data_IF_738628253642
#
_entry.id   IF_738628253642
#
_cell.length_a   1.000
_cell.length_b   1.000
_cell.length_c   1.000
_cell.angle_alpha   90.00
_cell.angle_beta   90.00
_cell.angle_gamma   90.00
#
_symmetry.space_group_name_H-M   'P 1'
#
loop_
_entity.id
_entity.type
_entity.pdbx_description
1 polymer ?
#
# COMPACT_ATOMS: atom_id res chain seq x y z
N UNK A 1 12.01 8.90 -17.06
CA UNK A 1 11.09 8.92 -15.80
C UNK A 1 11.79 7.95 -15.10
N UNK A 2 11.78 8.35 -13.52
CA UNK A 2 12.15 7.75 -12.94
C UNK A 2 10.47 7.23 -11.60
N UNK A 3 10.02 5.80 -11.49
CA UNK A 3 9.12 6.17 -10.67
C UNK A 3 9.61 5.93 -9.17
N UNK A 4 8.89 7.56 -8.86
CA UNK A 4 9.19 7.29 -6.91
C UNK A 4 8.01 6.33 -6.19
N UNK A 5 8.51 6.26 -5.25
CA UNK A 5 7.56 5.59 -4.81
C UNK A 5 7.16 6.34 -3.47
N UNK A 6 5.80 6.32 -3.07
CA UNK A 6 5.42 7.36 -2.28
C UNK A 6 4.93 6.62 -1.26
N UNK A 7 4.93 7.17 -0.01
CA UNK A 7 4.57 6.28 1.23
C UNK A 7 3.03 6.70 1.76
N UNK A 8 1.80 5.86 1.67
CA UNK A 8 0.55 6.11 1.93
C UNK A 8 0.18 5.11 3.25
N UNK A 9 0.59 4.19 3.47
CA UNK A 9 0.70 3.50 4.73
C UNK A 9 0.74 2.51 5.46
N UNK A 10 0.58 1.54 5.97
CA UNK A 10 1.63 0.37 6.33
C UNK A 10 0.48 -0.72 6.48
N UNK A 11 1.21 -2.26 6.22
CA UNK A 11 0.72 -3.59 6.30
C UNK A 11 1.72 -4.40 7.81
N UNK A 12 0.44 -4.65 8.23
CA UNK A 12 0.91 -5.57 9.50
C UNK A 12 0.01 -6.81 9.91
N UNK A 13 0.48 -8.23 10.89
CA UNK A 13 -0.65 -9.02 10.95
C UNK A 13 -1.53 -8.93 11.84
N UNK A 14 -2.85 -9.01 11.38
CA UNK A 14 -3.84 -8.58 12.19
C UNK A 14 -4.03 -9.69 13.99
N UNK A 15 -4.48 -8.65 14.91
CA UNK A 15 -4.25 -9.26 16.33
C UNK A 15 -5.31 -11.07 16.30
N UNK A 16 -6.29 -11.18 15.47
CA UNK A 16 -6.79 -12.43 15.81
C UNK A 16 -6.30 -13.46 14.58
N UNK A 17 -5.17 -13.00 13.84
CA UNK A 17 -4.56 -14.09 12.53
C UNK A 17 -5.23 -14.27 11.70
N UNK A 18 -4.79 -15.05 10.66
CA UNK A 18 -5.03 -15.09 9.69
C UNK A 18 -5.66 -14.01 8.47
N UNK A 19 -5.38 -13.00 8.79
CA UNK A 19 -5.42 -11.49 7.92
C UNK A 19 -4.78 -10.92 8.04
N UNK A 20 -4.05 -9.70 7.08
CA UNK A 20 -3.21 -8.65 7.49
C UNK A 20 -4.00 -7.40 7.38
N UNK A 21 -3.69 -6.29 8.66
CA UNK A 21 -4.18 -4.99 8.63
C UNK A 21 -3.46 -4.00 7.69
N UNK A 22 -4.26 -3.15 7.03
CA UNK A 22 -3.65 -2.29 6.30
C UNK A 22 -4.65 -1.23 6.86
N UNK A 23 -3.22 -0.13 7.11
CA UNK A 23 -3.44 1.43 7.73
C UNK A 23 -3.80 2.13 6.95
N UNK A 24 -4.38 2.85 6.62
CA UNK A 24 -4.02 3.84 5.10
C UNK A 24 -3.81 5.38 6.08
N UNK A 25 -3.02 6.17 5.73
CA UNK A 25 -3.00 7.31 6.19
C UNK A 25 -3.72 8.45 5.39
N UNK A 26 -4.92 9.19 6.01
CA UNK A 26 -5.90 9.52 5.54
C UNK A 26 -5.36 11.12 5.12
N UNK A 27 -4.72 11.48 5.16
CA UNK A 27 -4.07 12.98 4.52
C UNK A 27 -3.42 12.10 2.96
N UNK A 28 -2.77 11.42 2.96
CA UNK A 28 -1.94 10.76 2.16
C UNK A 28 -2.63 10.09 0.83
N UNK A 29 -4.11 9.35 1.16
CA UNK A 29 -4.87 8.77 0.48
C UNK A 29 -5.49 9.84 -0.11
N UNK A 30 -5.96 11.04 0.54
CA UNK A 30 -5.98 12.19 -0.11
C UNK A 30 -5.73 12.52 -1.35
N UNK A 31 -4.38 12.72 -1.38
CA UNK A 31 -3.48 13.64 -2.36
C UNK A 31 -3.29 12.48 -3.23
N UNK A 32 -3.85 11.42 -3.10
CA UNK A 32 -2.92 9.74 -3.59
C UNK A 32 -3.44 10.42 -5.38
N UNK A 33 -2.50 9.87 -6.60
CA UNK A 33 -3.06 9.96 -7.90
C UNK A 33 -4.10 8.78 -7.92
N UNK A 34 -5.33 9.42 -8.41
CA UNK A 34 -6.64 8.51 -9.29
C UNK A 34 -6.72 7.97 -10.64
N UNK A 35 -7.09 7.23 -10.95
CA UNK A 35 -7.31 6.87 -12.31
C UNK A 35 -8.78 6.35 -12.72
N UNK A 36 -9.36 6.22 -13.60
CA UNK A 36 -10.68 5.84 -14.02
C UNK A 36 -10.72 4.99 -14.49
N UNK A 37 -11.42 3.85 -13.90
CA UNK A 37 -11.47 2.38 -14.12
C UNK A 37 -12.57 2.23 -15.52
N UNK A 38 -12.20 1.32 -16.38
CA UNK A 38 -13.53 0.76 -17.45
C UNK A 38 -14.92 0.85 -16.99
N UNK A 39 -15.23 0.72 -15.78
CA UNK A 39 -16.58 0.95 -14.86
C UNK A 39 -17.14 2.97 -14.79
N UNK A 40 -16.03 3.42 -14.71
CA UNK A 40 -15.99 4.95 -14.78
C UNK A 40 -15.90 5.61 -13.19
N UNK A 41 -15.86 4.36 -12.10
CA UNK A 41 -15.39 5.05 -10.87
C UNK A 41 -13.93 5.08 -10.91
N UNK A 42 -13.04 5.93 -9.63
CA UNK A 42 -12.27 6.14 -9.59
C UNK A 42 -11.39 5.77 -8.53
N UNK A 43 -10.58 5.20 -8.80
CA UNK A 43 -9.41 4.41 -7.83
C UNK A 43 -8.12 5.19 -7.92
N UNK A 44 -7.37 4.41 -6.05
CA UNK A 44 -6.23 4.55 -6.08
C UNK A 44 -5.53 3.63 -5.83
N UNK A 45 -4.14 2.77 -6.84
CA UNK A 45 -3.62 2.38 -6.91
C UNK A 45 -2.27 2.13 -5.60
N UNK A 46 -2.58 1.09 -4.75
CA UNK A 46 -1.22 1.39 -3.81
C UNK A 46 -0.56 -0.68 -4.13
N UNK A 47 0.30 -0.60 -3.79
CA UNK A 47 1.16 -1.42 -3.57
C UNK A 47 1.90 -1.76 -2.09
N UNK A 48 2.11 -2.92 -2.01
CA UNK A 48 3.36 -3.35 -1.00
C UNK A 48 4.33 -4.42 -1.90
N UNK A 49 5.33 -4.77 -1.21
CA UNK A 49 6.62 -5.88 -1.44
C UNK A 49 6.19 -7.00 -1.26
N UNK A 50 6.12 -8.01 -1.75
CA UNK A 50 5.23 -8.90 -1.68
C UNK A 50 6.45 -9.95 -0.56
N UNK A 51 8.18 -9.69 -0.78
CA UNK A 51 8.52 -10.59 0.33
C UNK A 51 8.92 -10.00 1.81
N UNK A 52 8.43 -8.76 1.82
CA UNK A 52 8.18 -8.03 3.10
C UNK A 52 6.48 -8.62 3.72
N UNK A 53 6.21 -8.76 2.80
CA UNK A 53 4.56 -9.15 3.38
C UNK A 53 5.17 -10.71 3.94
N UNK A 54 5.25 -11.68 3.37
CA UNK A 54 5.79 -12.95 3.47
C UNK A 54 6.47 -13.25 4.87
N UNK A 55 7.72 -12.04 5.36
CA UNK A 55 8.35 -11.92 6.71
C UNK A 55 7.28 -11.45 7.70
N UNK A 56 6.10 -10.70 7.61
CA UNK A 56 5.24 -10.86 8.21
C UNK A 56 4.01 -12.06 8.62
N UNK A 57 4.29 -12.72 7.67
CA UNK A 57 3.18 -13.58 7.86
C UNK A 57 4.01 -14.70 8.61
N UNK A 58 5.03 -14.73 8.60
CA UNK A 58 6.45 -15.77 9.00
C UNK A 58 6.78 -15.25 10.51
N UNK A 59 6.71 -13.99 10.54
CA UNK A 59 6.69 -13.39 11.87
C UNK A 59 7.92 -12.92 12.15
N UNK A 60 8.66 -12.98 10.93
CA UNK A 60 10.44 -12.54 11.14
C UNK A 60 10.04 -10.68 10.75
N UNK A 61 9.33 -10.18 10.65
CA UNK A 61 8.87 -8.81 9.91
C UNK A 61 7.26 -8.54 11.02
N UNK A 62 7.14 -7.23 11.49
CA UNK A 62 5.92 -6.61 12.39
C UNK A 62 5.21 -6.14 11.61
N UNK A 63 5.67 -4.72 10.36
CA UNK A 63 5.20 -4.06 10.05
C UNK A 63 6.35 -3.81 8.13
N UNK A 64 5.43 -3.87 7.42
CA UNK A 64 5.86 -2.74 5.93
C UNK A 64 4.81 -1.76 5.90
N UNK A 65 5.60 -0.75 4.66
CA UNK A 65 5.18 0.49 4.00
C UNK A 65 3.86 -0.81 3.01
N UNK A 66 3.02 0.37 2.40
CA UNK A 66 2.14 0.73 1.66
C UNK A 66 2.11 1.57 0.81
N UNK A 67 2.39 1.28 -0.33
CA UNK A 67 3.41 3.00 -1.26
C UNK A 67 2.44 2.96 -2.55
N UNK A 68 2.05 3.79 -3.15
CA UNK A 68 2.00 4.26 -4.24
C UNK A 68 3.08 4.50 -5.69
N UNK A 69 2.70 3.83 -6.48
CA UNK A 69 4.08 4.11 -7.22
C UNK A 69 3.46 5.33 -8.24
N UNK A 70 4.69 6.41 -8.41
CA UNK A 70 4.02 7.65 -9.06
C UNK A 70 5.25 7.78 -10.35
N UNK A 71 4.79 7.88 -11.24
CA UNK A 71 6.30 8.22 -12.40
C UNK A 71 6.57 9.69 -12.11
N UNK A 72 7.74 9.89 -12.10
CA UNK A 72 8.96 11.20 -11.90
C UNK A 72 8.77 12.13 -13.11
N UNK A 73 8.38 13.16 -13.32
CA UNK A 73 8.37 14.26 -14.19
C UNK A 73 9.58 13.80 -14.77
#
# INVERSE_FOLDING_TARGET
MATQSQLVGYVRKSRGGGALNLSIDAAAFSKAERFTGSDGREFVSLIVNLDKVQDIIEGEREVTSLCQLIDGE
#
